data_IF_770719966106
#
_entry.id   IF_770719966106
#
_cell.length_a   1.000
_cell.length_b   1.000
_cell.length_c   1.000
_cell.angle_alpha   90.00
_cell.angle_beta   90.00
_cell.angle_gamma   90.00
#
_symmetry.space_group_name_H-M   'P 1'
#
loop_
_entity.id
_entity.type
_entity.pdbx_description
1 polymer ?
#
# COMPACT_ATOMS: atom_id res chain seq x y z
N UNK A 1 -40.63 43.97 41.73
CA UNK A 1 -40.53 43.33 40.23
C UNK A 1 -39.00 43.58 39.47
N UNK A 2 -38.53 43.93 39.99
CA UNK A 2 -37.17 44.64 39.06
C UNK A 2 -35.82 43.23 39.63
N UNK A 3 -35.96 42.57 40.04
CA UNK A 3 -34.87 41.47 40.70
C UNK A 3 -35.50 40.45 40.10
N UNK A 4 -36.40 39.99 39.34
CA UNK A 4 -36.42 38.80 39.24
C UNK A 4 -36.43 38.35 37.28
N UNK A 5 -36.03 39.39 36.74
CA UNK A 5 -35.92 39.08 35.78
C UNK A 5 -34.29 39.30 35.15
N UNK A 6 -33.13 39.45 36.44
CA UNK A 6 -31.55 39.66 36.81
C UNK A 6 -31.66 38.12 36.59
N UNK A 7 -31.95 37.21 37.66
CA UNK A 7 -31.90 35.52 37.40
C UNK A 7 -31.94 34.81 36.35
N UNK A 8 -32.84 35.36 35.60
CA UNK A 8 -33.53 34.89 34.41
C UNK A 8 -32.50 34.51 33.34
N UNK A 9 -32.08 36.08 33.09
CA UNK A 9 -31.08 36.16 32.18
C UNK A 9 -30.08 35.28 32.15
N UNK A 10 -29.19 35.51 33.32
CA UNK A 10 -27.91 34.56 33.92
C UNK A 10 -27.94 33.06 33.68
N UNK A 11 -29.42 32.40 34.08
CA UNK A 11 -29.73 30.98 33.88
C UNK A 11 -29.64 30.22 32.04
N UNK A 12 -30.15 31.71 31.29
CA UNK A 12 -29.86 31.25 30.09
C UNK A 12 -28.15 30.98 29.56
N UNK A 13 -27.76 31.99 29.75
CA UNK A 13 -26.18 32.03 29.69
C UNK A 13 -25.10 31.07 29.56
N UNK A 14 -25.60 30.28 30.72
CA UNK A 14 -24.71 29.14 31.49
C UNK A 14 -24.96 27.78 30.41
N UNK A 15 -26.10 27.80 29.33
CA UNK A 15 -26.81 26.40 28.35
C UNK A 15 -25.89 26.49 26.82
N UNK A 16 -25.49 27.39 26.59
CA UNK A 16 -24.92 27.47 25.55
C UNK A 16 -23.54 26.86 25.27
N UNK A 17 -22.63 27.24 26.46
CA UNK A 17 -20.76 26.87 26.51
C UNK A 17 -21.13 25.00 26.45
N UNK A 18 -21.67 23.99 26.40
CA UNK A 18 -21.47 22.64 25.73
C UNK A 18 -21.88 22.03 24.82
N UNK A 19 -20.67 21.72 23.87
CA UNK A 19 -20.29 20.83 22.63
C UNK A 19 -19.88 21.76 21.40
N UNK A 20 -19.27 22.56 21.75
CA UNK A 20 -18.19 21.99 20.40
C UNK A 20 -16.96 21.23 20.87
N UNK A 21 -17.45 19.86 20.58
CA UNK A 21 -16.40 19.11 20.82
C UNK A 21 -16.21 18.89 19.24
N UNK A 22 -14.96 19.19 18.51
CA UNK A 22 -14.79 19.48 17.45
C UNK A 22 -14.98 18.18 16.65
N UNK A 23 -15.75 17.80 15.49
CA UNK A 23 -15.72 16.59 15.10
C UNK A 23 -14.29 15.78 14.68
N UNK A 24 -14.00 15.19 15.13
CA UNK A 24 -12.70 13.97 14.89
C UNK A 24 -12.62 12.84 14.73
N UNK A 25 -11.39 12.73 14.02
CA UNK A 25 -11.31 10.82 13.73
C UNK A 25 -9.86 10.61 14.22
N UNK A 26 -9.69 9.68 15.05
CA UNK A 26 -8.83 8.83 15.77
C UNK A 26 -7.91 7.90 14.66
N UNK A 27 -6.76 8.07 13.95
CA UNK A 27 -6.85 7.20 12.85
C UNK A 27 -5.20 6.61 13.68
N UNK A 28 -4.74 5.00 13.27
CA UNK A 28 -3.97 4.67 13.01
C UNK A 28 -3.31 4.21 11.68
N UNK A 29 -1.91 4.75 11.63
CA UNK A 29 -1.62 4.57 9.88
C UNK A 29 -0.45 4.08 10.27
N UNK A 30 -0.33 2.74 9.40
CA UNK A 30 0.77 2.18 8.60
C UNK A 30 1.76 3.17 7.59
N UNK A 31 1.00 4.18 7.27
CA UNK A 31 1.72 4.50 6.65
C UNK A 31 2.23 5.87 6.79
N UNK A 32 3.59 6.21 5.83
CA UNK A 32 4.66 7.31 6.04
C UNK A 32 3.96 8.46 6.18
N UNK A 33 4.30 9.13 6.77
CA UNK A 33 3.51 10.68 7.38
C UNK A 33 3.30 11.54 6.25
N UNK A 34 4.47 11.36 5.26
CA UNK A 34 4.61 12.55 4.34
C UNK A 34 3.76 12.62 3.20
N UNK A 35 3.57 10.98 3.22
CA UNK A 35 2.12 10.28 1.97
C UNK A 35 0.82 10.44 2.31
N UNK A 36 0.41 10.54 3.50
CA UNK A 36 -0.57 10.79 4.09
C UNK A 36 -1.09 12.27 4.75
N UNK A 37 -0.49 12.79 4.82
CA UNK A 37 -0.62 13.92 5.50
C UNK A 37 -1.13 15.14 4.53
N UNK A 38 -0.77 14.97 3.30
CA UNK A 38 -1.54 16.10 2.46
C UNK A 38 -2.72 15.87 2.06
N UNK A 39 -3.36 14.38 1.81
CA UNK A 39 -4.71 14.35 1.97
C UNK A 39 -5.46 14.39 3.71
N UNK A 40 -4.88 14.82 4.72
CA UNK A 40 -5.21 14.85 6.20
C UNK A 40 -6.27 16.68 6.20
N UNK A 41 -4.95 17.43 5.74
CA UNK A 41 -5.12 18.70 5.17
C UNK A 41 -6.19 18.92 4.63
N UNK A 42 -6.31 18.42 3.33
CA UNK A 42 -7.01 19.10 2.26
C UNK A 42 -8.85 18.22 3.39
N UNK A 43 -8.88 17.03 3.61
CA UNK A 43 -9.64 16.32 4.56
C UNK A 43 -10.59 17.58 5.42
N UNK A 44 -9.65 17.91 6.37
CA UNK A 44 -9.81 18.86 7.74
C UNK A 44 -10.26 20.14 6.73
N UNK A 45 -10.02 20.61 5.99
CA UNK A 45 -10.22 21.79 5.46
C UNK A 45 -11.61 21.59 4.63
N UNK A 46 -11.87 20.81 4.13
CA UNK A 46 -13.28 20.35 3.11
C UNK A 46 -14.31 20.04 4.34
N UNK A 47 -14.05 19.20 5.56
CA UNK A 47 -15.27 18.81 6.15
C UNK A 47 -15.31 19.46 7.82
N UNK A 48 -13.90 20.37 8.07
CA UNK A 48 -13.91 20.60 9.60
C UNK A 48 -13.92 19.41 10.24
N UNK A 49 -13.49 18.43 9.86
CA UNK A 49 -13.34 17.11 10.97
C UNK A 49 -11.98 17.06 11.09
N UNK A 50 -11.38 16.92 12.42
CA UNK A 50 -9.50 17.12 12.95
C UNK A 50 -9.14 16.02 12.31
N UNK A 51 -8.11 15.57 11.73
CA UNK A 51 -7.60 13.81 12.09
C UNK A 51 -6.42 13.60 12.73
N UNK A 52 -6.61 12.94 13.60
CA UNK A 52 -5.97 12.53 14.63
C UNK A 52 -4.98 11.15 14.26
N UNK A 53 -3.88 11.37 14.05
CA UNK A 53 -3.47 10.19 13.28
C UNK A 53 -1.81 9.66 14.43
N UNK A 54 -1.35 8.69 14.47
CA UNK A 54 -0.91 7.69 15.32
C UNK A 54 0.06 7.37 13.86
N UNK A 55 1.05 7.34 13.98
CA UNK A 55 1.84 6.96 12.70
C UNK A 55 2.92 5.44 13.72
N UNK A 56 2.63 4.27 13.16
CA UNK A 56 3.20 3.14 13.74
C UNK A 56 3.48 2.26 12.75
N UNK A 57 4.85 1.37 12.45
CA UNK A 57 5.11 0.77 11.19
C UNK A 57 5.22 -0.81 12.35
N UNK A 58 4.78 -0.89 13.33
CA UNK A 58 4.40 -2.47 13.64
C UNK A 58 3.62 -2.34 15.23
N UNK A 59 3.44 -3.23 16.08
CA UNK A 59 2.13 -3.33 16.58
C UNK A 59 0.97 -2.31 16.76
N UNK A 60 0.16 -2.24 15.60
CA UNK A 60 -1.24 -1.81 15.58
C UNK A 60 -1.95 -2.56 15.61
N UNK A 61 -2.09 -3.69 15.84
CA UNK A 61 -3.00 -4.54 16.54
C UNK A 61 -2.86 -4.38 17.65
N UNK A 62 -2.02 -5.30 17.84
CA UNK A 62 -1.45 -4.67 19.70
C UNK A 62 -2.14 -3.43 20.29
N UNK A 63 -1.90 -2.08 20.01
CA UNK A 63 -2.04 -1.36 20.63
C UNK A 63 -3.68 -0.62 20.53
N UNK A 64 -4.69 -1.13 19.09
CA UNK A 64 -5.88 -1.20 19.05
C UNK A 64 -6.62 -1.96 20.14
N UNK A 65 -5.95 -3.35 20.31
CA UNK A 65 -6.92 -3.94 21.39
C UNK A 65 -6.39 -3.74 23.07
N UNK A 66 -5.34 -3.16 22.91
CA UNK A 66 -4.70 -2.78 24.23
C UNK A 66 -5.82 -1.02 25.00
N UNK A 67 -6.32 -0.51 23.78
CA UNK A 67 -7.05 0.63 23.97
C UNK A 67 -8.50 0.98 23.12
N UNK A 68 -9.39 -0.06 23.55
CA UNK A 68 -10.27 -0.23 23.08
C UNK A 68 -10.96 1.28 22.59
N UNK A 69 -11.62 2.34 21.44
CA UNK A 69 -11.85 2.92 21.33
C UNK A 69 -11.00 4.30 21.52
N UNK A 70 -10.14 3.83 21.52
CA UNK A 70 -9.24 5.02 21.11
C UNK A 70 -8.35 5.46 19.82
N UNK A 71 -8.84 4.67 18.52
CA UNK A 71 -8.94 4.29 17.80
C UNK A 71 -9.89 4.16 16.63
N UNK A 72 -10.56 5.08 15.79
CA UNK A 72 -12.06 4.87 15.35
C UNK A 72 -11.31 4.45 13.91
N UNK A 73 -10.69 4.44 12.68
CA UNK A 73 -10.28 3.98 12.08
C UNK A 73 -8.61 3.63 11.38
N UNK A 74 -8.10 2.42 11.17
CA UNK A 74 -7.33 1.96 10.65
C UNK A 74 -6.42 2.19 9.12
N UNK A 75 -5.33 2.28 8.41
CA UNK A 75 -4.84 2.99 7.43
C UNK A 75 -3.66 2.11 7.23
N UNK A 76 -3.63 0.72 6.60
CA UNK A 76 -2.61 -0.37 6.43
C UNK A 76 -1.60 0.19 5.19
N UNK A 77 -0.64 -0.14 4.86
CA UNK A 77 0.49 -0.14 3.99
C UNK A 77 0.14 -1.58 3.09
N UNK A 78 -0.58 -2.70 3.42
CA UNK A 78 -0.73 -3.65 2.20
C UNK A 78 -1.91 -4.58 2.62
N UNK A 79 -2.15 -5.47 2.18
CA UNK A 79 -3.63 -6.44 2.12
C UNK A 79 -3.14 -7.37 3.20
N UNK A 80 -1.55 -7.77 3.44
CA UNK A 80 -1.78 -8.71 4.93
C UNK A 80 -1.63 -8.44 5.85
N UNK A 81 -1.81 -6.99 6.19
CA UNK A 81 -2.22 -6.29 7.31
C UNK A 81 -3.68 -6.11 7.39
N UNK A 82 -3.93 -5.80 6.54
CA UNK A 82 -5.78 -5.50 6.84
C UNK A 82 -5.97 -6.93 6.57
N UNK A 83 -5.72 -8.09 5.73
CA UNK A 83 -6.52 -9.27 6.77
C UNK A 83 -6.19 -10.09 7.42
N UNK A 84 -5.04 -9.43 8.11
CA UNK A 84 -4.56 -10.30 9.52
C UNK A 84 -5.47 -9.12 10.43
N UNK A 85 -5.33 -8.08 10.38
CA UNK A 85 -6.43 -7.10 11.31
C UNK A 85 -7.91 -7.84 11.29
N UNK A 86 -8.21 -8.36 9.89
CA UNK A 86 -9.81 -8.73 9.47
C UNK A 86 -10.14 -9.45 10.28
N UNK A 87 -9.17 -11.11 10.16
CA UNK A 87 -9.54 -11.92 10.51
C UNK A 87 -9.42 -12.40 12.03
N UNK A 88 -9.13 -10.91 12.71
CA UNK A 88 -9.17 -11.01 14.89
C UNK A 88 -10.59 -10.46 14.61
N UNK A 89 -11.54 -10.33 14.07
CA UNK A 89 -13.27 -9.84 14.22
C UNK A 89 -12.70 -7.95 14.85
N UNK A 90 -11.33 -7.08 14.31
CA UNK A 90 -11.32 -6.13 14.45
C UNK A 90 -12.59 -5.06 13.57
N UNK A 91 -12.91 -5.45 12.94
CA UNK A 91 -12.88 -4.08 12.22
C UNK A 91 -14.71 -4.68 12.21
N UNK A 92 -15.80 -3.55 11.86
CA UNK A 92 -17.22 -3.25 11.82
C UNK A 92 -17.28 -3.31 10.27
N UNK A 93 -18.36 -4.14 10.19
CA UNK A 93 -19.08 -3.96 8.54
C UNK A 93 -19.56 -2.36 8.32
N UNK A 94 -19.45 -1.42 7.12
CA UNK A 94 -19.86 -0.43 6.89
C UNK A 94 -20.23 -0.33 5.39
N UNK A 95 -21.32 0.28 5.66
CA UNK A 95 -22.10 0.11 3.92
C UNK A 95 -21.97 1.84 3.67
N UNK A 96 -21.55 1.76 2.14
CA UNK A 96 -20.96 3.25 1.75
C UNK A 96 -21.48 2.91 0.39
N UNK A 97 -22.67 4.10 -0.39
CA UNK A 97 -22.72 3.51 -1.75
C UNK A 97 -21.75 4.90 -2.66
N UNK A 98 -20.96 5.51 -1.78
CA UNK A 98 -19.75 6.55 -2.18
C UNK A 98 -18.51 5.32 -2.55
N UNK A 99 -18.22 4.83 -1.27
CA UNK A 99 -17.20 3.91 -1.70
C UNK A 99 -17.26 2.80 -2.49
N UNK A 100 -18.68 2.30 -2.63
CA UNK A 100 -19.11 0.99 -3.84
C UNK A 100 -19.04 1.96 -5.21
N UNK A 101 -19.39 3.05 -5.54
CA UNK A 101 -19.72 3.74 -6.76
C UNK A 101 -17.93 4.20 -7.55
N UNK A 102 -17.07 4.30 -5.84
CA UNK A 102 -15.19 4.50 -6.18
C UNK A 102 -14.47 3.67 -6.10
N UNK A 103 -14.62 2.43 -5.62
CA UNK A 103 -13.53 1.55 -5.53
C UNK A 103 -14.33 0.35 -6.22
N UNK A 104 -13.96 -0.32 -6.67
CA UNK A 104 -14.51 -1.61 -7.88
C UNK A 104 -14.26 -2.80 -6.54
N UNK A 105 -15.50 -4.25 -7.22
CA UNK A 105 -15.50 -5.01 -5.61
C UNK A 105 -14.06 -5.96 -5.59
N UNK A 106 -13.08 -5.75 -6.28
CA UNK A 106 -11.85 -6.97 -6.35
C UNK A 106 -11.06 -6.13 -5.58
N UNK A 107 -11.58 -4.75 -5.37
CA UNK A 107 -10.47 -3.63 -4.35
C UNK A 107 -11.18 -3.48 -3.03
N UNK A 108 -12.66 -4.69 -2.53
CA UNK A 108 -12.86 -4.25 -1.43
C UNK A 108 -13.22 -5.54 -0.60
N UNK A 109 -13.59 -5.28 0.50
CA UNK A 109 -13.54 -7.32 1.09
C UNK A 109 -14.89 -7.60 0.64
N UNK A 110 -14.84 -8.67 0.53
CA UNK A 110 -16.13 -9.04 0.01
C UNK A 110 -17.34 -9.07 0.93
N UNK A 111 -16.99 -8.82 2.50
CA UNK A 111 -18.07 -8.59 4.01
C UNK A 111 -17.85 -7.30 4.33
N UNK A 112 -18.00 -6.26 3.36
CA UNK A 112 -17.44 -4.67 3.52
C UNK A 112 -17.16 -4.52 5.05
N UNK A 113 -15.85 -4.70 5.44
CA UNK A 113 -14.84 -4.64 6.27
C UNK A 113 -13.93 -3.45 6.31
N UNK A 114 -13.21 -3.58 4.95
CA UNK A 114 -12.17 -2.67 4.60
C UNK A 114 -12.48 -2.25 2.98
N UNK A 115 -11.78 -1.07 2.63
CA UNK A 115 -11.49 -0.81 1.10
C UNK A 115 -9.96 -0.58 0.82
N UNK A 116 -9.85 -0.81 -0.28
CA UNK A 116 -8.67 -0.13 -0.52
C UNK A 116 -8.49 1.08 -0.71
N UNK A 117 -7.29 1.83 -1.07
CA UNK A 117 -7.36 3.08 -1.03
C UNK A 117 -6.58 3.59 -2.17
N UNK A 118 -5.58 2.93 -2.22
CA UNK A 118 -4.49 3.00 -3.61
C UNK A 118 -3.56 1.62 -4.13
N UNK A 119 -3.40 1.79 -5.39
CA UNK A 119 -2.75 0.54 -5.47
C UNK A 119 -1.24 0.76 -5.92
N UNK A 120 -0.49 -0.38 -6.07
CA UNK A 120 0.98 -0.07 -6.86
C UNK A 120 1.40 -1.89 -7.15
N UNK A 121 2.42 -1.72 -8.61
CA UNK A 121 2.23 -3.14 -9.00
C UNK A 121 3.75 -3.35 -8.18
N UNK A 122 4.39 -4.48 -8.11
CA UNK A 122 5.64 -4.89 -7.66
C UNK A 122 6.11 -5.75 -8.68
N UNK A 123 7.03 -4.83 -9.71
CA UNK A 123 7.75 -4.91 -10.75
C UNK A 123 9.53 -5.23 -10.79
N UNK A 124 9.69 -5.35 -12.14
CA UNK A 124 11.28 -5.61 -11.53
C UNK A 124 12.13 -4.01 -12.37
N UNK A 125 12.82 -3.59 -11.13
CA UNK A 125 14.14 -2.96 -11.48
C UNK A 125 15.06 -3.33 -12.24
N UNK A 126 15.64 -3.01 -13.08
CA UNK A 126 17.16 -3.73 -13.90
C UNK A 126 17.81 -2.17 -14.25
N UNK A 127 18.98 -2.28 -14.10
CA UNK A 127 20.09 -1.48 -15.08
C UNK A 127 19.64 -1.14 -16.51
N UNK A 128 19.58 -0.44 -16.97
CA UNK A 128 19.70 0.00 -18.22
C UNK A 128 20.96 -0.05 -19.08
N UNK A 129 21.71 0.10 -18.57
CA UNK A 129 23.54 -0.21 -18.63
C UNK A 129 23.96 -1.27 -19.23
N UNK A 130 22.84 -2.43 -17.88
CA UNK A 130 23.40 -3.62 -18.13
C UNK A 130 22.68 -5.29 -18.23
N UNK A 131 21.64 -4.63 -18.29
CA UNK A 131 20.35 -5.87 -18.80
C UNK A 131 19.73 -4.67 -19.54
N UNK A 132 19.29 -5.93 -20.91
CA UNK A 132 18.39 -6.21 -22.45
C UNK A 132 17.01 -6.26 -21.72
N UNK A 133 16.03 -5.27 -21.71
CA UNK A 133 14.72 -5.66 -21.29
C UNK A 133 14.10 -7.15 -21.87
N UNK A 134 14.68 -7.14 -22.82
CA UNK A 134 14.00 -8.56 -23.72
C UNK A 134 14.81 -9.83 -22.78
N UNK A 135 15.29 -9.83 -21.87
CA UNK A 135 15.99 -10.82 -20.94
C UNK A 135 15.29 -11.29 -19.88
N UNK A 136 14.07 -9.98 -20.02
CA UNK A 136 13.04 -10.42 -18.65
C UNK A 136 12.26 -10.78 -19.29
N UNK A 137 11.37 -11.54 -18.17
CA UNK A 137 9.63 -11.40 -18.35
C UNK A 137 8.55 -11.97 -17.39
N UNK A 138 9.16 -13.04 -16.69
CA UNK A 138 8.53 -13.48 -15.28
C UNK A 138 9.02 -13.12 -14.34
N UNK A 139 8.51 -13.00 -12.73
CA UNK A 139 9.34 -13.32 -11.76
C UNK A 139 9.75 -14.86 -11.42
N UNK A 140 9.02 -15.63 -12.14
CA UNK A 140 9.67 -17.27 -11.90
C UNK A 140 10.83 -17.23 -12.70
N UNK A 141 11.25 -16.12 -13.83
CA UNK A 141 12.56 -16.39 -14.85
C UNK A 141 13.57 -15.76 -13.94
N UNK A 142 13.57 -15.28 -12.77
CA UNK A 142 14.83 -14.33 -11.91
C UNK A 142 15.34 -15.73 -11.24
N UNK A 143 14.73 -16.88 -11.28
CA UNK A 143 15.10 -18.26 -10.37
C UNK A 143 16.36 -18.81 -11.52
N UNK A 144 16.31 -18.71 -12.93
CA UNK A 144 17.07 -18.66 -13.75
C UNK A 144 18.47 -18.27 -13.15
N UNK A 145 19.56 -19.42 -14.10
CA UNK A 145 20.86 -19.12 -13.98
C UNK A 145 21.68 -18.27 -14.64
N UNK A 146 20.96 -17.80 -15.27
CA UNK A 146 21.74 -16.46 -16.18
C UNK A 146 21.59 -15.04 -15.12
N UNK A 147 20.44 -14.95 -13.96
CA UNK A 147 20.67 -13.62 -13.20
C UNK A 147 21.28 -14.30 -11.89
N UNK A 148 22.41 -15.41 -11.77
CA UNK A 148 23.46 -15.78 -10.98
C UNK A 148 24.40 -14.29 -10.28
N UNK A 149 24.41 -14.51 -9.27
CA UNK A 149 24.89 -12.58 -8.62
C UNK A 149 24.64 -11.44 -9.31
N UNK A 150 23.34 -11.59 -9.33
CA UNK A 150 22.67 -10.24 -10.14
C UNK A 150 21.87 -9.68 -9.48
N UNK A 151 20.84 -10.06 -8.41
CA UNK A 151 19.72 -9.75 -7.73
C UNK A 151 20.45 -9.00 -6.48
N UNK A 152 19.43 -7.63 -6.27
CA UNK A 152 19.49 -7.28 -4.66
C UNK A 152 18.27 -7.79 -4.42
N UNK A 153 17.94 -7.88 -3.22
CA UNK A 153 16.39 -7.77 -2.95
C UNK A 153 16.09 -7.56 -1.43
N UNK A 154 15.34 -6.60 -0.98
CA UNK A 154 15.05 -6.39 0.82
C UNK A 154 14.25 -7.80 1.27
N UNK A 155 14.37 -7.98 2.28
CA UNK A 155 14.34 -8.91 3.31
C UNK A 155 12.58 -9.80 2.70
N UNK A 156 12.94 -10.96 2.34
CA UNK A 156 11.61 -11.77 2.37
C UNK A 156 10.59 -12.04 3.47
N UNK A 157 10.56 -11.33 4.16
CA UNK A 157 9.46 -11.41 5.30
C UNK A 157 8.99 -10.05 5.84
N UNK A 158 9.74 -8.76 4.98
CA UNK A 158 8.91 -8.08 4.50
C UNK A 158 7.28 -8.00 3.55
N UNK A 159 6.31 -7.52 4.04
CA UNK A 159 4.98 -7.94 4.10
C UNK A 159 4.98 -7.50 2.06
N UNK A 160 5.51 -6.45 1.38
CA UNK A 160 5.72 -6.55 0.18
C UNK A 160 6.13 -7.61 -0.94
N UNK A 161 7.26 -8.21 -0.12
CA UNK A 161 7.64 -9.62 -0.61
C UNK A 161 6.43 -11.19 -0.08
N UNK A 162 5.91 -10.89 0.93
CA UNK A 162 5.20 -12.31 1.71
C UNK A 162 4.23 -11.87 0.90
N UNK A 163 3.31 -10.73 -0.16
CA UNK A 163 2.20 -10.86 -0.33
C UNK A 163 2.69 -11.78 -2.23
N UNK A 164 3.55 -11.29 -2.81
CA UNK A 164 4.53 -11.61 -4.32
C UNK A 164 4.15 -12.66 -3.49
N UNK A 165 4.96 -13.95 -2.86
CA UNK A 165 5.18 -15.31 -2.24
C UNK A 165 3.87 -15.98 -2.60
N UNK A 166 2.85 -15.23 -1.16
CA UNK A 166 1.20 -15.87 -1.10
C UNK A 166 0.97 -15.80 -2.37
N UNK A 167 0.76 -14.75 -3.81
CA UNK A 167 0.66 -14.57 -4.95
C UNK A 167 0.62 -15.65 -5.67
N UNK A 168 2.48 -16.22 -5.83
CA UNK A 168 3.03 -17.26 -6.38
C UNK A 168 2.61 -18.88 -6.07
N UNK A 169 2.46 -18.75 -4.50
CA UNK A 169 2.19 -19.91 -3.94
C UNK A 169 0.34 -20.18 -4.65
N UNK A 170 -0.60 -19.07 -4.25
CA UNK A 170 -1.64 -19.32 -4.79
C UNK A 170 -1.64 -20.06 -6.06
N UNK A 171 -0.63 -19.27 -7.05
CA UNK A 171 -1.10 -19.55 -8.40
C UNK A 171 0.10 -21.32 -9.07
N UNK A 172 0.79 -21.29 -8.57
CA UNK A 172 1.91 -22.99 -9.02
C UNK A 172 1.75 -23.32 -7.93
N UNK A 173 0.91 -23.36 -6.36
CA UNK A 173 1.41 -24.36 -5.19
C UNK A 173 2.81 -24.38 -4.60
N UNK A 174 2.79 -25.67 -3.75
CA UNK A 174 3.94 -25.26 -2.62
C UNK A 174 5.02 -25.88 -3.33
N UNK A 175 5.25 -26.46 -4.05
CA UNK A 175 6.77 -27.14 -4.45
C UNK A 175 7.12 -26.39 -5.58
N UNK A 176 6.70 -25.54 -6.59
CA UNK A 176 6.71 -24.71 -7.37
C UNK A 176 7.91 -23.39 -6.56
N UNK A 177 6.51 -22.78 -5.79
CA UNK A 177 7.13 -21.50 -5.29
C UNK A 177 8.33 -21.49 -4.65
N UNK A 178 8.39 -23.00 -3.73
CA UNK A 178 9.45 -23.23 -2.97
C UNK A 178 11.02 -23.31 -3.74
N UNK A 179 10.96 -24.69 -5.14
CA UNK A 179 11.71 -23.96 -6.00
C UNK A 179 11.92 -22.55 -6.61
N UNK A 180 11.24 -22.21 -6.88
CA UNK A 180 11.46 -20.53 -7.41
C UNK A 180 12.58 -20.13 -6.34
N UNK A 181 11.89 -20.20 -4.77
CA UNK A 181 12.08 -18.92 -3.86
C UNK A 181 13.84 -20.05 -4.00
N UNK A 182 14.32 -20.44 -3.55
CA UNK A 182 15.38 -21.73 -3.90
C UNK A 182 16.64 -20.74 -4.96
N UNK A 183 15.83 -20.94 -6.23
CA UNK A 183 16.45 -20.29 -7.24
C UNK A 183 16.76 -18.79 -7.17
N UNK A 184 15.78 -18.25 -6.65
CA UNK A 184 16.13 -16.28 -6.60
C UNK A 184 17.22 -16.72 -5.52
N UNK A 185 17.42 -17.40 -4.70
CA UNK A 185 18.00 -17.59 -3.30
C UNK A 185 19.50 -17.45 -3.77
N UNK A 186 19.69 -18.35 -4.81
CA UNK A 186 21.46 -18.55 -5.30
C UNK A 186 21.27 -17.87 -6.40
N UNK A 187 20.40 -16.67 -7.09
CA UNK A 187 20.95 -15.92 -7.99
C UNK A 187 21.41 -14.45 -6.75
N UNK A 188 21.63 -14.05 -5.62
CA UNK A 188 21.45 -13.31 -4.77
C UNK A 188 22.46 -12.87 -4.94
N UNK A 189 23.03 -11.47 -5.07
CA UNK A 189 24.38 -10.51 -5.41
C UNK A 189 24.86 -11.05 -3.85
N UNK A 190 23.84 -10.53 -2.93
CA UNK A 190 24.11 -10.55 -1.29
C UNK A 190 23.17 -10.67 -0.59
N UNK A 191 22.88 -11.02 0.04
CA UNK A 191 21.66 -11.43 1.67
C UNK A 191 20.70 -10.16 1.23
N UNK A 192 19.33 -10.48 1.33
CA UNK A 192 18.36 -9.70 1.99
C UNK A 192 18.45 -8.52 2.98
N UNK A 193 18.53 -7.51 2.07
CA UNK A 193 18.73 -6.13 3.45
C UNK A 193 18.07 -4.41 2.28
N UNK A 194 17.71 -3.68 3.37
CA UNK A 194 17.36 -2.51 2.84
C UNK A 194 15.55 -2.47 2.77
N UNK A 195 15.36 -1.39 1.89
CA UNK A 195 14.27 -1.30 1.27
C UNK A 195 14.11 -1.27 -0.41
N UNK A 196 13.25 -0.83 -1.24
CA UNK A 196 13.23 -0.91 -2.47
C UNK A 196 14.35 0.57 -3.17
N UNK A 197 14.44 1.59 -2.68
CA UNK A 197 14.83 2.53 -2.75
C UNK A 197 16.23 2.02 -2.77
N UNK A 198 16.80 1.88 -1.60
CA UNK A 198 18.37 1.06 -1.20
C UNK A 198 18.50 -0.18 -2.59
N UNK A 199 17.60 -0.72 -2.57
CA UNK A 199 18.12 -1.80 -4.00
C UNK A 199 18.24 -0.92 -5.25
N UNK A 200 17.33 0.34 -5.84
CA UNK A 200 17.72 0.86 -6.83
C UNK A 200 19.29 1.53 -6.44
N UNK A 201 19.91 1.49 -5.52
CA UNK A 201 20.94 2.30 -5.04
C UNK A 201 22.57 1.57 -5.46
N UNK A 202 21.89 0.32 -5.17
CA UNK A 202 22.82 -0.95 -5.29
C UNK A 202 22.86 -1.53 -6.80
N UNK A 203 21.48 -1.45 -7.90
CA UNK A 203 21.58 -0.76 -9.06
C UNK A 203 22.61 -0.04 -9.45
N UNK A 204 22.53 0.89 -9.33
CA UNK A 204 22.95 2.26 -9.32
C UNK A 204 24.71 2.02 -9.21
N UNK A 205 24.86 1.32 -8.31
CA UNK A 205 26.43 1.55 -7.73
C UNK A 205 27.11 0.04 -8.52
N UNK A 206 26.49 -0.85 -9.58
CA UNK A 206 27.31 -2.40 -9.76
C UNK A 206 26.91 -3.19 -8.92
N UNK A 207 26.74 -3.16 -7.69
CA UNK A 207 26.57 -4.10 -6.39
C UNK A 207 25.61 -5.22 -7.47
N UNK A 208 24.42 -5.20 -7.84
CA UNK A 208 23.48 -5.61 -8.56
C UNK A 208 22.99 -5.25 -9.88
N UNK A 209 22.17 -6.22 -11.15
CA UNK A 209 21.85 -5.91 -12.17
C UNK A 209 19.94 -5.97 -11.90
N UNK A 210 19.56 -6.56 -11.30
CA UNK A 210 18.15 -6.48 -11.14
C UNK A 210 17.37 -6.23 -9.68
N UNK A 211 16.57 -5.67 -9.40
CA UNK A 211 15.70 -6.22 -8.05
C UNK A 211 14.36 -6.04 -8.31
N UNK A 212 13.64 -6.71 -6.96
CA UNK A 212 11.58 -6.25 -7.27
C UNK A 212 11.49 -5.67 -6.05
N UNK A 213 10.74 -4.58 -7.23
CA UNK A 213 10.30 -3.36 -6.04
C UNK A 213 8.83 -2.98 -6.38
N UNK A 214 8.41 -1.51 -5.73
CA UNK A 214 7.46 -1.07 -5.73
C UNK A 214 7.14 0.19 -6.81
N UNK A 215 6.42 0.37 -7.48
CA UNK A 215 6.26 1.63 -8.80
C UNK A 215 6.59 2.71 -8.28
N UNK A 216 5.67 3.15 -7.16
CA UNK A 216 5.88 4.46 -6.61
C UNK A 216 7.18 4.85 -5.84
N UNK A 217 7.67 4.07 -5.18
CA UNK A 217 9.13 4.10 -4.74
C UNK A 217 10.02 5.13 -6.80
N UNK A 218 9.97 4.13 -7.48
CA UNK A 218 11.08 5.15 -8.56
C UNK A 218 9.93 7.01 -8.99
N UNK A 219 8.78 7.13 -8.84
CA UNK A 219 8.21 8.47 -8.77
C UNK A 219 8.86 9.16 -7.58
N UNK A 220 8.80 8.94 -6.51
CA UNK A 220 9.57 9.36 -5.29
C UNK A 220 10.84 9.76 -5.50
N UNK A 221 11.55 8.74 -5.98
CA UNK A 221 13.04 8.89 -6.45
C UNK A 221 13.40 10.28 -7.50
N UNK A 222 12.67 10.12 -8.24
CA UNK A 222 12.66 11.33 -9.43
C UNK A 222 12.18 12.37 -8.78
N UNK A 223 11.59 12.85 -8.21
CA UNK A 223 10.93 13.92 -7.42
C UNK A 223 12.83 14.25 -6.37
N UNK A 224 13.04 13.31 -6.04
CA UNK A 224 14.09 13.36 -4.80
C UNK A 224 15.42 14.04 -5.62
N UNK A 225 16.22 15.51 -5.80
CA UNK A 225 17.01 15.87 -6.66
C UNK A 225 18.41 14.55 -6.10
N UNK A 226 18.62 13.86 -4.51
CA UNK A 226 19.60 13.09 -3.82
C UNK A 226 19.67 11.59 -4.97
N UNK A 227 18.41 11.11 -5.41
CA UNK A 227 17.94 10.15 -5.60
C UNK A 227 17.78 9.78 -6.84
N UNK A 228 17.73 11.11 -7.81
CA UNK A 228 17.06 11.59 -9.28
C UNK A 228 18.32 10.58 -9.98
N UNK A 229 19.48 10.76 -9.65
CA UNK A 229 20.68 10.12 -10.19
C UNK A 229 20.64 8.43 -10.49
N UNK A 230 20.47 8.26 -9.08
CA UNK A 230 20.04 6.19 -8.82
C UNK A 230 18.61 5.92 -10.10
N UNK A 231 17.61 6.60 -10.05
CA UNK A 231 15.88 6.32 -10.24
C UNK A 231 16.19 6.81 -12.19
N UNK A 232 17.12 7.52 -12.20
CA UNK A 232 17.76 7.10 -14.12
C UNK A 232 18.23 6.47 -15.11
N UNK A 233 19.04 5.98 -13.70
CA UNK A 233 19.81 4.56 -14.20
C UNK A 233 19.09 3.55 -14.44
N UNK A 234 18.00 2.90 -13.84
CA UNK A 234 16.92 1.63 -13.73
C UNK A 234 16.14 2.58 -14.44
N UNK A 235 15.54 0.90 -15.26
CA UNK A 235 14.32 1.06 -15.67
C UNK A 235 13.51 0.07 -14.94
N UNK A 236 12.09 0.27 -15.47
CA UNK A 236 10.82 -0.27 -14.88
C UNK A 236 9.97 -1.65 -15.89
N UNK A 237 10.78 -2.54 -15.35
CA UNK A 237 9.76 -4.05 -16.31
C UNK A 237 8.89 -4.49 -15.63
N UNK A 238 7.40 -4.30 -16.12
CA UNK A 238 6.14 -4.95 -15.79
C UNK A 238 6.20 -6.79 -16.21
N UNK A 239 6.38 -7.49 -15.17
CA UNK A 239 6.45 -8.83 -15.59
C UNK A 239 5.16 -9.71 -15.64
N UNK A 240 4.97 -11.14 -15.87
CA UNK A 240 4.09 -11.70 -16.30
C UNK A 240 3.07 -11.44 -17.86
N UNK A 241 3.73 -10.03 -18.48
CA UNK A 241 2.60 -9.99 -19.21
C UNK A 241 1.93 -10.45 -20.31
N UNK A 242 2.55 -11.08 -20.72
CA UNK A 242 1.98 -12.67 -21.12
C UNK A 242 1.35 -13.84 -20.48
N UNK A 243 1.29 -13.66 -19.17
CA UNK A 243 0.84 -14.84 -18.62
C UNK A 243 -0.11 -14.26 -17.60
N UNK A 244 -0.63 -14.14 -16.41
CA UNK A 244 -1.20 -13.85 -15.02
C UNK A 244 -1.29 -12.25 -15.00
N UNK A 245 -0.24 -11.63 -15.25
CA UNK A 245 -0.47 -10.15 -15.29
C UNK A 245 0.69 -9.68 -14.01
N UNK A 246 1.30 -8.57 -13.41
CA UNK A 246 2.03 -8.56 -12.49
C UNK A 246 0.73 -7.94 -11.77
N UNK A 247 1.65 -8.90 -10.60
CA UNK A 247 1.50 -8.68 -8.97
C UNK A 247 1.18 -7.42 -8.65
N UNK A 248 0.11 -7.15 -7.94
CA UNK A 248 -0.84 -5.98 -7.13
C UNK A 248 -0.80 -6.14 -5.64
N UNK A 249 -0.48 -5.01 -5.15
CA UNK A 249 -0.73 -4.60 -3.54
C UNK A 249 -1.51 -3.60 -3.89
N UNK A 250 -2.34 -3.49 -2.26
CA UNK A 250 -2.92 -2.17 -2.09
C UNK A 250 -2.52 -1.28 -0.90
N UNK A 251 -2.74 -0.21 -0.79
CA UNK A 251 -2.69 0.48 1.04
C UNK A 251 -4.55 0.24 1.15
N UNK A 252 -5.05 0.41 2.12
CA UNK A 252 -6.58 0.12 2.57
C UNK A 252 -6.73 0.95 3.99
N UNK A 253 -7.75 0.73 3.97
CA UNK A 253 -8.58 1.39 5.25
C UNK A 253 -9.83 0.45 6.08
N UNK A 254 -9.62 0.76 7.31
CA UNK A 254 -11.27 -0.26 7.86
C UNK A 254 -11.18 0.50 9.17
N UNK A 255 -12.87 0.56 9.53
CA UNK A 255 -13.20 1.14 10.52
C UNK A 255 -13.08 0.18 12.04
N UNK A 256 -12.84 0.23 12.85
CA UNK A 256 -12.79 -0.18 14.27
C UNK A 256 -14.32 -0.41 14.93
N UNK A 257 -13.97 -1.97 14.88
CA UNK A 257 -15.69 -1.72 16.07
C UNK A 257 -15.68 -1.41 17.40
N UNK A 258 -14.90 -1.15 17.95
CA UNK A 258 -14.87 0.00 19.04
C UNK A 258 -14.61 1.22 18.60
N UNK A 259 -14.81 1.83 17.26
CA UNK A 259 -15.12 3.27 17.26
C UNK A 259 -15.97 4.16 17.53
N UNK A 260 -15.54 5.46 18.04
CA UNK A 260 -16.48 6.20 18.77
C UNK A 260 -16.77 7.38 17.59
N UNK A 261 -16.40 7.69 16.38
CA UNK A 261 -16.19 8.51 15.69
C UNK A 261 -16.71 8.09 13.94
N UNK A 262 -17.15 7.22 14.08
CA UNK A 262 -18.01 5.86 13.24
C UNK A 262 -18.29 6.91 12.29
N UNK A 263 -19.08 7.87 11.58
CA UNK A 263 -19.36 8.60 10.82
C UNK A 263 -18.06 9.65 10.14
N UNK A 264 -17.42 10.37 10.80
CA UNK A 264 -16.28 10.41 10.63
C UNK A 264 -15.20 9.84 9.56
N UNK A 265 -15.37 8.41 10.59
CA UNK A 265 -14.01 7.68 9.82
C UNK A 265 -14.66 7.27 8.52
N UNK A 266 -15.86 7.09 8.26
CA UNK A 266 -16.11 6.31 6.69
C UNK A 266 -16.36 7.83 6.32
N UNK A 267 -16.61 9.32 6.32
CA UNK A 267 -16.31 10.42 5.74
C UNK A 267 -14.87 10.34 5.37
N UNK A 268 -14.02 10.12 5.84
CA UNK A 268 -12.44 9.86 5.38
C UNK A 268 -12.29 8.89 4.48
N UNK A 269 -13.01 7.53 4.80
CA UNK A 269 -12.59 6.71 3.83
C UNK A 269 -13.61 6.89 2.63
N UNK A 270 -14.54 7.70 2.58
CA UNK A 270 -15.07 8.19 1.37
C UNK A 270 -14.16 9.47 0.59
N UNK A 271 -13.74 10.48 1.49
CA UNK A 271 -13.15 11.26 1.13
C UNK A 271 -11.57 10.52 -0.16
N UNK A 272 -11.14 9.99 0.53
CA UNK A 272 -10.03 9.54 -0.11
C UNK A 272 -10.11 8.13 -0.72
N UNK A 273 -11.15 7.46 -0.88
CA UNK A 273 -12.01 7.12 -2.30
C UNK A 273 -12.12 7.88 -3.62
N UNK A 274 -12.65 9.55 -2.98
CA UNK A 274 -12.81 10.43 -4.15
C UNK A 274 -12.01 11.03 -4.88
N UNK A 275 -12.30 11.96 -6.15
CA UNK A 275 -11.84 12.29 -7.08
C UNK A 275 -10.50 12.61 -6.97
N UNK A 276 -10.56 13.75 -5.85
CA UNK A 276 -9.58 14.37 -5.41
C UNK A 276 -8.26 13.63 -4.96
N UNK A 277 -8.48 12.98 -3.84
CA UNK A 277 -7.75 11.80 -3.61
C UNK A 277 -6.98 11.26 -4.29
N UNK A 278 -8.24 10.32 -5.05
CA UNK A 278 -7.64 9.17 -5.97
C UNK A 278 -6.59 10.13 -6.87
N UNK A 279 -7.23 11.52 -7.21
CA UNK A 279 -5.64 11.92 -8.49
C UNK A 279 -4.67 12.45 -7.93
N UNK A 280 -4.43 13.01 -6.32
CA UNK A 280 -3.67 13.42 -5.55
C UNK A 280 -2.48 12.05 -5.21
N UNK A 281 -3.39 10.40 -4.45
CA UNK A 281 -2.23 8.98 -4.93
C UNK A 281 -1.64 9.28 -6.28
N UNK A 282 -2.24 9.55 -7.15
CA UNK A 282 -1.95 9.73 -8.40
C UNK A 282 -0.47 10.29 -9.24
N UNK A 283 -1.02 11.36 -8.89
CA UNK A 283 0.44 12.73 -9.33
C UNK A 283 0.99 13.10 -7.85
N UNK A 284 0.88 12.79 -6.79
CA UNK A 284 1.77 13.76 -5.52
C UNK A 284 2.24 12.02 -5.30
N UNK A 285 1.95 10.99 -5.38
CA UNK A 285 2.29 9.61 -4.31
C UNK A 285 2.97 8.85 -5.64
N UNK A 286 2.38 9.07 -6.69
CA UNK A 286 2.37 8.30 -7.71
C UNK A 286 2.32 6.93 -7.79
N UNK A 287 0.79 6.69 -6.90
CA UNK A 287 0.65 5.77 -6.51
C UNK A 287 -0.50 5.14 -7.98
N UNK A 288 -0.74 4.22 -8.21
CA UNK A 288 -2.42 3.70 -9.01
C UNK A 288 -3.37 3.87 -8.16
N UNK A 289 -4.38 4.82 -8.73
CA UNK A 289 -5.56 4.84 -7.81
C UNK A 289 -6.43 3.69 -8.29
N UNK A 290 -7.53 3.29 -6.67
CA UNK A 290 -8.55 2.34 -6.87
C UNK A 290 -9.50 2.98 -7.57
N UNK A 291 -9.66 3.84 -7.82
CA UNK A 291 -11.03 4.35 -8.76
C UNK A 291 -10.29 5.06 -10.30
N UNK A 292 -11.71 3.81 -10.92
CA UNK A 292 -11.78 3.88 -12.48
C UNK A 292 -11.54 5.31 -13.04
N UNK A 293 -10.77 5.71 -14.08
CA UNK A 293 -10.75 7.08 -15.04
C UNK A 293 -9.66 8.01 -14.76
N UNK A 294 -9.62 8.25 -13.28
CA UNK A 294 -8.82 8.84 -12.32
C UNK A 294 -7.16 9.00 -13.77
N UNK A 295 -6.96 10.09 -13.78
CA UNK A 295 -5.40 10.74 -14.55
C UNK A 295 -4.09 9.91 -13.85
N UNK A 296 -2.99 9.37 -14.48
CA UNK A 296 -1.82 8.67 -13.83
C UNK A 296 -1.03 10.05 -14.34
N UNK A 297 -0.24 10.45 -13.11
CA UNK A 297 0.96 11.59 -13.58
C UNK A 297 1.96 11.05 -14.77
N UNK A 298 2.50 11.91 -15.04
CA UNK A 298 3.52 11.81 -16.52
C UNK A 298 4.63 10.43 -16.00
N UNK A 299 5.25 11.06 -14.75
CA UNK A 299 5.58 10.08 -14.40
C UNK A 299 5.38 8.12 -14.13
N UNK A 300 4.43 8.05 -14.07
CA UNK A 300 3.32 6.83 -13.83
C UNK A 300 3.08 6.27 -15.05
N UNK A 301 2.93 7.72 -15.96
CA UNK A 301 2.82 7.17 -17.72
C UNK A 301 3.76 6.56 -18.50
N UNK A 302 5.15 7.08 -17.72
CA UNK A 302 6.53 6.92 -18.60
C UNK A 302 7.04 5.29 -18.18
N UNK A 303 6.26 4.73 -16.84
CA UNK A 303 6.67 3.41 -16.55
C UNK A 303 6.38 2.44 -17.65
N UNK A 304 7.94 1.81 -17.80
CA UNK A 304 7.19 0.38 -18.52
C UNK A 304 7.55 0.85 -20.12
N UNK A 305 7.77 2.09 -20.51
CA UNK A 305 7.97 2.33 -21.75
C UNK A 305 8.87 1.65 -22.96
N UNK A 306 9.93 0.89 -22.27
CA UNK A 306 10.96 -0.08 -22.85
C UNK A 306 10.15 -1.38 -23.31
N UNK A 307 8.66 -1.77 -22.90
CA UNK A 307 7.78 -2.86 -23.08
C UNK A 307 7.06 -2.44 -23.75
N UNK A 308 6.68 -3.02 -25.12
CA UNK A 308 5.93 -3.12 -25.98
C UNK A 308 4.33 -3.18 -25.37
N UNK A 309 4.10 -4.08 -24.55
CA UNK A 309 2.69 -4.47 -24.07
C UNK A 309 1.93 -3.52 -23.32
N UNK A 310 3.00 -2.35 -22.59
CA UNK A 310 2.97 -1.04 -21.94
C UNK A 310 2.94 0.00 -22.48
N UNK A 311 1.61 0.59 -22.36
CA UNK A 311 1.01 1.91 -22.80
C UNK A 311 0.89 2.79 -21.52
N UNK A 312 1.22 3.91 -21.84
CA UNK A 312 1.04 5.10 -20.68
C UNK A 312 1.07 4.44 -19.44
N UNK A 313 2.22 3.76 -18.91
CA UNK A 313 1.92 2.96 -17.85
C UNK A 313 1.10 1.93 -17.22
N UNK A 314 -0.20 1.80 -18.11
CA UNK A 314 -1.34 0.48 -18.26
C UNK A 314 -0.21 -0.45 -18.40
N UNK A 315 -0.66 -1.17 -18.02
CA UNK A 315 -0.02 -2.75 -17.71
C UNK A 315 -1.29 -3.85 -17.64
N UNK A 316 -1.48 -5.45 -17.72
CA UNK A 316 -2.00 -6.09 -17.22
C UNK A 316 -1.77 -6.58 -16.19
N UNK A 317 -2.41 -6.43 -15.18
CA UNK A 317 -3.10 -6.61 -13.50
C UNK A 317 -3.01 -8.28 -13.29
N UNK A 318 -2.38 -8.70 -12.42
CA UNK A 318 -3.20 -9.82 -12.19
C UNK A 318 -4.07 -9.53 -11.03
N UNK A 319 -5.13 -10.92 -11.45
CA UNK A 319 -6.56 -10.31 -11.06
C UNK A 319 -7.10 -11.77 -10.28
N UNK A 320 -5.72 -12.18 -9.05
CA UNK A 320 -5.61 -12.85 -7.88
C UNK A 320 -6.29 -12.24 -7.27
N UNK A 321 -7.32 -12.85 -6.24
CA UNK A 321 -7.55 -12.23 -4.99
C UNK A 321 -7.23 -11.43 -3.94
N UNK A 322 -6.96 -10.44 -3.82
CA UNK A 322 -6.30 -9.78 -2.76
C UNK A 322 -6.50 -10.32 -1.46
N UNK A 323 -7.61 -10.72 -1.25
CA UNK A 323 -8.33 -11.37 0.31
C UNK A 323 -7.37 -12.74 0.67
N UNK A 324 -7.49 -13.12 -0.65
CA UNK A 324 -6.50 -15.26 -0.77
C UNK A 324 -5.42 -14.70 -0.48
N UNK A 325 -4.88 -13.50 -1.33
CA UNK A 325 -3.29 -13.13 -0.66
C UNK A 325 -3.15 -12.92 0.44
N UNK A 326 -3.90 -12.34 1.32
CA UNK A 326 -3.58 -11.66 2.48
C UNK A 326 -3.65 -12.96 3.57
N UNK A 327 -4.32 -13.91 3.28
CA UNK A 327 -4.68 -15.44 4.26
C UNK A 327 -4.02 -16.01 3.70
N UNK A 328 -2.75 -16.27 2.43
CA UNK A 328 -1.89 -16.73 2.72
C UNK A 328 -0.41 -16.03 3.12
N UNK A 329 -0.42 -15.11 3.89
CA UNK A 329 0.82 -14.57 4.46
C UNK A 329 2.05 -15.68 5.45
N UNK A 330 1.37 -16.52 6.19
CA UNK A 330 1.67 -17.24 6.86
C UNK A 330 2.42 -18.65 6.33
N UNK A 331 1.44 -19.12 5.87
CA UNK A 331 2.23 -20.21 4.66
C UNK A 331 3.51 -19.60 3.79
N UNK A 332 3.31 -18.52 3.41
CA UNK A 332 4.87 -17.82 2.72
C UNK A 332 6.10 -17.71 3.56
N UNK A 333 5.54 -16.74 5.00
CA UNK A 333 6.49 -16.93 6.56
C UNK A 333 7.23 -18.58 6.30
N UNK A 334 6.29 -19.56 6.58
CA UNK A 334 6.87 -21.00 7.04
C UNK A 334 7.80 -21.37 5.61
N UNK A 335 7.49 -20.78 4.15
CA UNK A 335 8.12 -21.27 3.14
C UNK A 335 9.66 -20.58 3.12
N UNK A 336 9.89 -19.15 3.80
CA UNK A 336 10.68 -18.47 3.88
C UNK A 336 11.92 -18.75 5.23
N UNK A 337 10.95 -19.50 5.62
CA UNK A 337 12.01 -20.39 7.15
C UNK A 337 12.57 -21.79 6.13
N UNK A 338 11.83 -22.20 5.59
CA UNK A 338 12.07 -23.54 5.50
C UNK A 338 13.03 -23.79 4.42
N UNK A 339 13.17 -22.04 3.60
CA UNK A 339 14.15 -22.31 2.70
C UNK A 339 15.45 -21.29 3.35
N UNK A 340 15.32 -20.76 4.27
CA UNK A 340 16.08 -20.08 5.54
C UNK A 340 16.79 -18.45 4.17
N UNK A 341 15.76 -18.15 3.46
CA UNK A 341 15.94 -17.35 2.45
C UNK A 341 17.03 -16.03 2.71
N UNK A 342 16.72 -15.39 3.95
CA UNK A 342 17.43 -14.41 4.40
C UNK A 342 18.75 -14.74 5.05
N UNK A 343 19.09 -15.81 4.96
CA UNK A 343 20.46 -16.28 6.03
C UNK A 343 21.34 -16.44 4.89
#
# INVERSE_FOLDING_TARGET
>A
MKNFYKVILSALMFLVSSLAAGMEVNILSERQEFLLKPFLEQFEKDTGIKANVVYLKKGGLERIQAQPGAIDLVLTVDISNLTKMNSTGLFQKYDSAVIDQNVPQNFRDPNGHWTALTARARIIYYSKERVDPSDLSTYEALAEPKFKGRICIRSGYHNYNLALISSLKLSHGNAKTKAWLNGLKANLARKPQGNDRGQVKAIYSGLCDVSIGNTYYMGKMLDNPEQRGWANSVGIFFPNQNDRGTHMNVSGGAIIKTAKNVNEARQLLEFLSGDLAQFMYAQVNHEYPVKPGVQLSGIVKSFGSNQESIKNGVFKKDKMSLAEIGQKRADAVKMLDEVGFDL
#
